data_IF_061951929109
#
_entry.id   IF_061951929109
#
_cell.length_a   1.000
_cell.length_b   1.000
_cell.length_c   1.000
_cell.angle_alpha   90.00
_cell.angle_beta   90.00
_cell.angle_gamma   90.00
#
_symmetry.space_group_name_H-M   'P 1'
#
loop_
_entity.id
_entity.type
_entity.pdbx_description
1 polymer ?
#
# COMPACT_ATOMS: atom_id res chain seq x y z
N UNK A 1 -52.23 53.95 25.30
CA UNK A 1 -50.99 54.07 25.19
C UNK A 1 -50.38 52.67 26.66
N UNK A 2 -50.72 51.67 26.67
CA UNK A 2 -50.42 50.95 27.82
C UNK A 2 -50.23 49.23 27.71
N UNK A 3 -49.66 48.67 26.54
CA UNK A 3 -49.52 47.22 26.85
C UNK A 3 -47.54 47.00 26.27
N UNK A 4 -46.88 47.96 26.71
CA UNK A 4 -45.39 47.60 26.09
C UNK A 4 -43.99 47.68 27.51
N UNK A 5 -44.68 47.89 28.82
CA UNK A 5 -43.90 47.59 30.26
C UNK A 5 -43.71 46.90 30.49
N UNK A 6 -44.99 45.50 30.34
CA UNK A 6 -44.75 44.15 31.16
C UNK A 6 -44.07 43.37 30.71
N UNK A 7 -43.46 43.05 29.55
CA UNK A 7 -42.26 42.31 28.81
C UNK A 7 -41.10 42.83 29.01
N UNK A 8 -40.34 44.09 29.29
CA UNK A 8 -39.64 44.31 30.09
C UNK A 8 -39.34 43.82 31.62
N UNK A 9 -39.67 43.50 32.45
CA UNK A 9 -39.75 43.24 33.52
C UNK A 9 -39.27 41.52 34.07
N UNK A 10 -39.70 41.02 32.48
CA UNK A 10 -39.44 39.33 32.82
C UNK A 10 -37.96 38.65 32.72
N UNK A 11 -37.45 39.60 32.16
CA UNK A 11 -35.75 39.26 31.91
C UNK A 11 -34.92 39.39 32.78
N UNK A 12 -35.40 40.35 34.19
CA UNK A 12 -34.19 40.33 34.77
C UNK A 12 -34.28 39.71 35.62
N UNK A 13 -33.15 38.09 35.72
CA UNK A 13 -32.70 37.16 36.45
C UNK A 13 -32.40 37.94 37.50
N UNK A 14 -32.50 37.50 38.85
CA UNK A 14 -32.02 37.60 40.16
C UNK A 14 -30.43 37.34 39.85
N UNK A 15 -29.44 38.38 39.97
CA UNK A 15 -27.54 37.54 39.78
C UNK A 15 -27.39 37.64 40.79
N UNK A 16 -27.90 37.55 42.12
CA UNK A 16 -27.15 36.60 43.20
C UNK A 16 -28.00 35.55 44.10
N UNK A 17 -27.82 34.50 43.45
CA UNK A 17 -28.11 33.32 44.46
C UNK A 17 -27.24 33.92 45.89
N UNK A 18 -28.01 33.38 46.89
CA UNK A 18 -27.49 33.25 48.20
C UNK A 18 -26.03 32.50 48.37
N UNK A 19 -24.99 32.52 48.91
CA UNK A 19 -23.83 32.21 48.95
C UNK A 19 -24.31 30.67 49.22
N UNK A 20 -24.15 29.95 48.14
CA UNK A 20 -23.65 28.34 47.86
C UNK A 20 -22.17 28.53 48.77
N UNK A 21 -21.95 28.56 49.55
CA UNK A 21 -21.33 27.86 50.79
C UNK A 21 -20.87 26.54 49.81
N UNK A 22 -19.92 26.49 48.68
CA UNK A 22 -19.70 25.35 48.66
C UNK A 22 -19.18 24.07 49.66
N UNK A 23 -19.96 23.08 50.05
CA UNK A 23 -19.33 22.33 51.12
C UNK A 23 -17.53 22.15 50.37
N UNK A 24 -17.01 22.30 51.55
CA UNK A 24 -15.63 21.70 51.54
C UNK A 24 -15.38 20.34 51.52
N UNK A 25 -14.89 20.25 50.28
CA UNK A 25 -15.02 19.03 49.70
C UNK A 25 -14.13 17.84 50.64
N UNK A 26 -14.47 16.80 51.39
CA UNK A 26 -13.59 16.37 52.32
C UNK A 26 -12.81 14.88 51.58
N UNK A 27 -12.30 15.28 50.40
CA UNK A 27 -11.77 14.55 49.69
C UNK A 27 -10.53 15.23 48.97
N UNK A 28 -9.24 14.91 49.59
CA UNK A 28 -8.44 16.35 48.76
C UNK A 28 -8.18 15.68 47.61
N UNK A 29 -8.60 16.55 46.20
CA UNK A 29 -8.22 16.46 45.06
C UNK A 29 -6.78 15.92 44.78
N UNK A 30 -6.53 13.88 44.71
CA UNK A 30 -5.37 13.63 44.51
C UNK A 30 -5.24 13.78 43.19
N UNK A 31 -4.00 14.57 42.41
CA UNK A 31 -3.35 14.97 41.48
C UNK A 31 -3.55 13.75 40.74
N UNK A 32 -4.51 13.28 39.56
CA UNK A 32 -4.51 12.00 38.83
C UNK A 32 -2.96 12.29 38.08
N UNK A 33 -2.68 11.26 37.78
CA UNK A 33 -1.05 11.11 37.19
C UNK A 33 -1.48 11.68 35.96
N UNK A 34 -1.23 13.20 35.47
CA UNK A 34 -0.94 13.13 33.94
C UNK A 34 -0.05 12.73 32.99
N UNK A 35 -0.15 11.61 32.82
CA UNK A 35 0.81 11.03 31.53
C UNK A 35 0.05 11.59 29.73
N UNK A 36 1.19 11.60 29.24
CA UNK A 36 0.74 12.32 27.69
C UNK A 36 0.20 11.04 27.24
N UNK A 37 -1.10 11.32 26.65
CA UNK A 37 -1.18 10.55 25.96
C UNK A 37 -0.62 9.65 24.58
N UNK A 38 -0.17 10.82 24.18
CA UNK A 38 0.52 10.29 23.17
C UNK A 38 1.43 9.48 23.52
N UNK A 39 2.73 9.50 24.49
CA UNK A 39 3.55 8.27 25.10
C UNK A 39 2.77 7.05 24.95
N UNK A 40 1.87 6.81 25.62
CA UNK A 40 1.11 5.87 25.48
C UNK A 40 0.80 5.45 24.31
N UNK A 41 0.06 5.85 23.31
CA UNK A 41 0.03 5.09 21.84
C UNK A 41 1.46 4.63 21.20
N UNK A 42 2.31 5.51 21.59
CA UNK A 42 3.45 5.63 20.98
C UNK A 42 4.03 3.81 21.71
N UNK A 43 3.75 3.38 22.83
CA UNK A 43 3.77 2.41 23.22
C UNK A 43 3.11 1.22 22.90
N UNK A 44 2.58 1.72 22.77
CA UNK A 44 1.03 0.16 22.31
C UNK A 44 1.56 0.31 20.66
N UNK A 45 1.61 1.22 20.21
CA UNK A 45 2.15 0.48 18.79
C UNK A 45 3.58 0.14 18.96
N UNK A 46 4.35 0.66 19.39
CA UNK A 46 6.03 0.20 19.46
C UNK A 46 5.32 -1.30 19.58
N UNK A 47 4.58 -1.81 20.74
CA UNK A 47 4.88 -3.68 21.41
C UNK A 47 3.84 -4.39 20.30
N UNK A 48 2.65 -3.21 19.33
CA UNK A 48 2.27 -4.43 17.98
C UNK A 48 3.47 -3.96 17.17
N UNK A 49 4.84 -3.33 16.77
CA UNK A 49 5.15 -3.55 15.62
C UNK A 49 4.80 -2.48 14.98
N UNK A 50 4.15 -1.44 14.74
CA UNK A 50 3.53 -0.86 14.42
C UNK A 50 4.96 0.17 13.60
N UNK A 51 5.69 0.46 13.69
CA UNK A 51 6.93 0.83 13.78
C UNK A 51 6.80 2.34 13.04
N UNK A 52 5.66 2.52 12.09
CA UNK A 52 5.75 4.07 11.81
C UNK A 52 4.81 4.64 13.10
N UNK A 53 3.68 4.00 13.67
CA UNK A 53 3.10 5.15 14.48
C UNK A 53 3.51 4.80 15.56
N UNK A 54 4.88 4.27 15.80
CA UNK A 54 5.55 4.24 17.31
C UNK A 54 6.37 5.49 17.44
N UNK A 55 7.35 5.53 15.80
CA UNK A 55 8.16 6.88 15.45
C UNK A 55 7.67 7.72 15.70
N UNK A 56 6.09 7.97 14.96
CA UNK A 56 5.73 9.24 15.29
C UNK A 56 5.00 9.99 16.34
N UNK A 57 4.52 9.07 17.21
CA UNK A 57 3.71 9.08 18.50
C UNK A 57 5.34 9.57 19.43
N UNK A 58 5.96 8.41 19.21
CA UNK A 58 7.23 8.63 19.82
C UNK A 58 7.51 10.47 19.86
N UNK A 59 7.96 10.60 19.13
CA UNK A 59 8.41 12.50 18.42
C UNK A 59 7.49 13.33 19.01
N UNK A 60 6.07 13.16 18.65
CA UNK A 60 4.81 14.32 19.09
C UNK A 60 4.71 14.05 20.90
N UNK A 61 5.43 12.67 21.60
CA UNK A 61 5.57 12.68 22.27
C UNK A 61 6.44 13.70 23.76
N UNK A 62 7.55 13.74 22.78
CA UNK A 62 8.54 14.68 23.27
C UNK A 62 8.70 16.08 23.05
N UNK A 63 7.30 16.31 22.46
CA UNK A 63 6.24 17.98 22.63
C UNK A 63 6.23 18.36 23.89
N UNK A 64 6.32 16.94 24.76
CA UNK A 64 5.45 16.87 26.30
C UNK A 64 6.56 17.50 27.27
N UNK A 65 6.59 18.11 28.39
CA UNK A 65 8.17 18.25 29.27
C UNK A 65 7.92 16.91 30.48
N UNK A 66 6.96 16.50 30.53
CA UNK A 66 6.50 15.50 31.51
C UNK A 66 6.46 13.82 31.00
N UNK A 67 6.90 13.62 29.75
CA UNK A 67 6.71 12.57 29.03
C UNK A 67 7.82 11.85 28.14
N UNK A 68 8.94 12.58 28.61
CA UNK A 68 10.50 12.12 27.98
C UNK A 68 11.30 10.74 28.07
N UNK A 69 10.78 10.29 29.02
CA UNK A 69 11.39 8.54 29.31
C UNK A 69 11.02 7.76 28.58
N UNK A 70 9.45 7.85 28.89
CA UNK A 70 8.43 6.75 28.12
C UNK A 70 8.66 6.75 26.22
N UNK A 71 8.46 8.02 25.81
CA UNK A 71 8.94 8.17 24.46
C UNK A 71 10.52 7.84 24.13
N UNK A 72 11.34 8.14 24.99
CA UNK A 72 12.76 7.42 24.83
C UNK A 72 12.60 6.10 24.73
N UNK A 73 11.96 4.84 25.75
CA UNK A 73 11.89 3.92 25.42
C UNK A 73 11.13 3.32 24.37
N UNK A 74 9.83 4.26 23.47
CA UNK A 74 8.96 3.93 22.76
C UNK A 74 9.99 4.01 21.06
N UNK A 75 10.91 5.51 21.09
CA UNK A 75 11.87 5.23 20.09
C UNK A 75 13.05 4.40 20.21
N UNK A 76 13.30 3.91 21.18
CA UNK A 76 14.38 2.55 21.19
C UNK A 76 14.06 1.50 20.85
N UNK A 77 12.57 1.32 20.90
CA UNK A 77 12.59 0.06 20.76
C UNK A 77 11.57 0.27 19.16
N UNK A 78 11.58 1.11 18.80
CA UNK A 78 10.53 1.48 17.31
C UNK A 78 12.49 1.48 16.34
N UNK A 79 13.61 2.03 17.26
CA UNK A 79 14.58 1.63 16.04
C UNK A 79 15.47 0.16 16.18
N UNK A 80 14.79 -0.31 17.26
CA UNK A 80 15.41 -1.53 17.63
C UNK A 80 14.96 -2.53 16.31
N UNK A 81 13.62 -2.41 16.17
CA UNK A 81 12.38 -3.15 15.19
C UNK A 81 12.74 -2.84 13.74
N UNK A 82 13.43 -1.16 13.52
CA UNK A 82 13.68 -1.57 12.01
C UNK A 82 15.13 -1.87 11.68
N UNK A 83 16.14 -1.95 12.84
CA UNK A 83 17.28 -2.25 12.81
C UNK A 83 17.30 -3.72 12.74
N UNK A 84 16.33 -4.20 13.31
CA UNK A 84 15.78 -6.03 13.17
C UNK A 84 15.63 -6.51 11.84
N UNK A 85 14.35 -5.22 10.96
CA UNK A 85 13.59 -5.53 9.83
C UNK A 85 14.97 -5.30 8.43
N UNK A 86 15.56 -3.76 8.64
CA UNK A 86 16.62 -4.05 7.81
C UNK A 86 18.00 -5.08 7.88
N UNK A 87 18.27 -5.71 9.51
CA UNK A 87 19.48 -6.73 9.39
C UNK A 87 18.70 -8.10 8.89
N UNK A 88 17.45 -8.35 8.83
CA UNK A 88 17.05 -9.45 8.11
C UNK A 88 16.75 -9.35 6.53
N UNK A 89 16.55 -7.99 6.14
CA UNK A 89 16.45 -8.11 4.77
C UNK A 89 18.40 -7.65 3.80
N UNK A 90 19.25 -7.42 5.00
CA UNK A 90 20.89 -8.03 4.48
C UNK A 90 21.42 -8.75 4.55
N UNK A 91 20.74 -9.53 5.74
CA UNK A 91 21.18 -10.80 6.03
C UNK A 91 20.77 -12.21 4.62
N UNK A 92 19.15 -11.75 4.68
CA UNK A 92 18.42 -12.71 3.76
C UNK A 92 19.41 -12.40 2.23
N UNK A 93 19.69 -11.22 2.24
CA UNK A 93 19.81 -11.12 0.52
C UNK A 93 21.47 -11.20 0.31
N UNK A 94 22.57 -11.57 1.45
CA UNK A 94 23.82 -12.58 0.93
C UNK A 94 22.87 -13.76 0.87
N UNK A 95 21.90 -14.55 1.50
CA UNK A 95 21.51 -16.30 1.36
C UNK A 95 21.11 -16.20 -0.04
N UNK A 96 20.10 -15.11 -0.90
CA UNK A 96 19.84 -15.30 -2.18
C UNK A 96 20.79 -15.35 -2.81
N UNK A 97 21.59 -14.64 -3.05
CA UNK A 97 23.16 -14.03 -3.70
C UNK A 97 23.77 -15.08 -3.83
N UNK A 98 24.20 -16.31 -2.88
CA UNK A 98 25.09 -17.33 -2.64
C UNK A 98 24.01 -18.56 -3.21
N UNK A 99 22.64 -18.67 -3.29
CA UNK A 99 21.73 -19.29 -3.28
C UNK A 99 21.37 -19.25 -5.22
N UNK A 100 21.95 -18.03 -5.47
CA UNK A 100 21.56 -17.77 -7.17
C UNK A 100 22.89 -17.71 -7.82
N UNK A 101 23.86 -17.51 -6.84
CA UNK A 101 25.85 -17.70 -7.90
C UNK A 101 26.08 -19.43 -7.68
N UNK A 102 25.41 -19.95 -6.81
CA UNK A 102 25.86 -21.61 -6.61
C UNK A 102 24.91 -21.65 -7.93
N UNK A 103 23.80 -21.64 -7.87
CA UNK A 103 22.60 -22.16 -8.91
C UNK A 103 23.74 -21.53 -10.69
N UNK A 104 23.69 -20.49 -10.95
CA UNK A 104 24.33 -20.13 -11.73
C UNK A 104 25.92 -20.69 -12.18
N UNK A 105 26.43 -20.89 -11.35
CA UNK A 105 28.10 -21.90 -11.24
C UNK A 105 27.27 -23.68 -11.67
N UNK A 106 25.95 -24.24 -11.02
CA UNK A 106 25.94 -25.58 -11.54
C UNK A 106 25.01 -25.61 -12.95
N UNK A 107 24.53 -24.18 -13.57
CA UNK A 107 24.24 -24.41 -15.13
C UNK A 107 25.78 -24.46 -15.68
N UNK A 108 26.78 -23.40 -15.45
CA UNK A 108 27.62 -23.54 -16.10
C UNK A 108 28.50 -24.71 -16.49
N UNK A 109 28.56 -25.87 -15.76
CA UNK A 109 29.43 -26.87 -15.54
C UNK A 109 28.81 -28.06 -16.27
N UNK A 110 27.85 -27.93 -17.53
CA UNK A 110 27.17 -29.19 -18.00
C UNK A 110 27.35 -28.85 -19.77
N UNK A 111 28.21 -28.35 -20.30
CA UNK A 111 28.12 -28.61 -22.00
C UNK A 111 29.84 -28.00 -22.30
N UNK A 112 30.08 -29.50 -22.47
CA UNK A 112 30.99 -29.94 -23.57
C UNK A 112 31.93 -30.88 -23.82
N UNK A 113 31.24 -32.51 -23.94
CA UNK A 113 31.77 -33.25 -24.66
C UNK A 113 30.89 -33.73 -25.83
N UNK A 114 31.45 -33.14 -26.53
CA UNK A 114 31.10 -33.45 -28.49
C UNK A 114 31.41 -35.01 -28.86
N UNK A 115 30.51 -35.50 -29.15
CA UNK A 115 31.00 -37.34 -29.40
C UNK A 115 30.17 -37.05 -30.56
N UNK A 116 30.57 -37.21 -31.77
CA UNK A 116 30.60 -37.35 -33.01
C UNK A 116 30.04 -38.98 -33.22
N UNK A 117 29.18 -39.14 -33.42
CA UNK A 117 28.51 -40.79 -33.72
C UNK A 117 27.17 -40.45 -35.28
N UNK A 118 28.20 -41.45 -36.12
CA UNK A 118 26.99 -41.31 -37.53
C UNK A 118 25.64 -41.79 -37.38
N UNK A 119 24.72 -41.26 -38.76
CA UNK A 119 24.05 -41.13 -39.22
C UNK A 119 22.85 -42.89 -38.79
N UNK A 120 21.65 -42.34 -38.51
CA UNK A 120 20.82 -43.17 -38.96
C UNK A 120 18.89 -42.33 -39.21
N UNK A 121 18.74 -41.94 -40.35
CA UNK A 121 17.28 -41.51 -40.96
C UNK A 121 16.21 -42.06 -40.26
N UNK A 122 15.17 -41.58 -40.18
CA UNK A 122 13.61 -41.81 -39.77
C UNK A 122 12.83 -40.61 -39.69
N UNK A 123 11.64 -40.11 -40.03
CA UNK A 123 11.02 -39.25 -40.70
C UNK A 123 10.36 -38.47 -39.25
N UNK A 124 10.74 -36.93 -39.98
CA UNK A 124 9.94 -35.56 -39.13
C UNK A 124 9.00 -35.28 -38.97
N UNK A 125 8.07 -35.53 -37.67
CA UNK A 125 6.57 -34.67 -37.77
C UNK A 125 7.10 -33.46 -37.82
N UNK A 126 6.22 -32.67 -38.88
CA UNK A 126 6.20 -31.19 -39.34
C UNK A 126 6.09 -30.15 -37.63
N UNK A 127 7.09 -29.69 -37.03
CA UNK A 127 6.32 -28.87 -36.84
C UNK A 127 6.13 -27.35 -36.66
N UNK A 128 5.29 -26.91 -36.59
CA UNK A 128 4.61 -25.59 -37.10
C UNK A 128 5.55 -24.13 -37.30
N UNK A 129 6.17 -23.35 -38.18
CA UNK A 129 7.18 -22.17 -37.42
C UNK A 129 7.12 -21.51 -36.28
N UNK A 130 8.48 -21.26 -36.41
CA UNK A 130 8.40 -19.99 -35.12
C UNK A 130 7.61 -18.61 -35.26
N UNK A 131 6.50 -18.85 -34.64
CA UNK A 131 5.58 -17.56 -34.43
C UNK A 131 6.06 -16.15 -34.23
N UNK A 132 6.96 -15.21 -34.58
CA UNK A 132 7.36 -14.47 -34.76
C UNK A 132 6.61 -13.43 -33.70
N UNK A 133 7.25 -13.34 -32.40
CA UNK A 133 6.93 -12.29 -31.18
C UNK A 133 6.57 -10.59 -31.69
N UNK A 134 5.40 -10.22 -31.69
CA UNK A 134 4.97 -9.02 -32.40
C UNK A 134 5.75 -8.18 -31.38
N UNK A 135 5.69 -6.85 -31.73
CA UNK A 135 6.58 -5.68 -31.56
C UNK A 135 6.18 -5.30 -30.25
N UNK A 136 6.83 -4.85 -29.32
CA UNK A 136 6.57 -4.35 -28.11
C UNK A 136 5.77 -3.16 -27.97
N UNK A 137 4.95 -2.53 -28.64
CA UNK A 137 4.34 -1.29 -28.71
C UNK A 137 4.42 -0.55 -27.41
N UNK A 138 5.36 1.02 -27.89
CA UNK A 138 6.06 1.21 -26.18
C UNK A 138 4.27 2.04 -25.93
N UNK A 139 4.07 1.76 -24.59
CA UNK A 139 2.88 2.55 -24.33
C UNK A 139 2.40 4.11 -24.41
N UNK A 140 1.13 4.48 -24.52
CA UNK A 140 0.86 5.50 -25.20
C UNK A 140 1.19 6.47 -24.10
N UNK A 141 1.88 7.66 -24.14
CA UNK A 141 1.57 8.80 -23.21
C UNK A 141 0.88 9.83 -22.92
N UNK A 142 0.40 9.64 -22.04
CA UNK A 142 -0.89 10.03 -21.31
C UNK A 142 -1.15 11.11 -19.86
N UNK A 143 -1.73 11.87 -19.50
CA UNK A 143 -1.88 12.77 -18.38
C UNK A 143 -2.76 12.33 -17.51
N UNK A 144 -2.45 12.08 -16.41
CA UNK A 144 -3.57 11.96 -15.13
C UNK A 144 -4.60 12.94 -15.28
N UNK A 145 -5.60 12.17 -14.84
CA UNK A 145 -6.77 13.12 -15.04
C UNK A 145 -7.39 13.04 -16.54
N UNK A 146 -6.97 12.69 -17.34
CA UNK A 146 -6.91 13.19 -18.93
C UNK A 146 -7.80 12.14 -19.01
N UNK A 147 -8.95 11.96 -19.83
CA UNK A 147 -10.19 11.72 -19.99
C UNK A 147 -9.71 10.52 -20.83
N UNK A 148 -10.41 8.96 -20.36
CA UNK A 148 -10.33 8.08 -21.70
C UNK A 148 -11.37 7.62 -22.36
N UNK A 149 -12.04 6.74 -23.08
CA UNK A 149 -12.69 5.63 -23.59
C UNK A 149 -13.03 4.84 -22.84
N UNK A 150 -14.21 4.11 -22.84
CA UNK A 150 -14.79 3.07 -22.36
C UNK A 150 -14.16 1.82 -23.33
N UNK A 151 -13.62 1.75 -24.45
CA UNK A 151 -12.81 0.98 -25.36
C UNK A 151 -11.21 0.79 -24.62
N UNK A 152 -10.85 2.02 -24.39
CA UNK A 152 -9.74 2.37 -23.41
C UNK A 152 -9.86 1.39 -21.94
N UNK A 153 -10.44 0.61 -21.20
CA UNK A 153 -10.81 0.57 -20.02
C UNK A 153 -9.68 -0.55 -19.62
N UNK A 154 -8.80 -0.33 -18.46
CA UNK A 154 -7.72 -0.58 -18.27
C UNK A 154 -6.54 -1.03 -18.96
N UNK A 155 -6.31 -0.07 -20.32
CA UNK A 155 -5.31 0.51 -20.79
C UNK A 155 -4.66 0.63 -20.41
N UNK A 156 -2.66 0.33 -20.26
CA UNK A 156 -1.70 0.92 -19.57
C UNK A 156 -1.42 1.82 -20.57
N UNK A 157 -0.80 2.95 -19.86
CA UNK A 157 0.06 4.27 -20.43
C UNK A 157 1.08 4.97 -19.21
N UNK A 158 1.68 5.68 -20.08
CA UNK A 158 2.85 6.18 -19.29
C UNK A 158 3.17 8.03 -19.27
N UNK A 159 2.75 8.05 -17.88
CA UNK A 159 2.88 10.01 -17.46
C UNK A 159 4.36 9.99 -17.88
N UNK A 160 4.27 11.44 -18.18
CA UNK A 160 5.14 12.28 -18.62
C UNK A 160 6.26 11.89 -17.61
N UNK A 161 6.54 11.68 -16.39
CA UNK A 161 6.98 11.22 -15.32
C UNK A 161 8.09 10.34 -14.96
N UNK A 162 7.40 9.14 -16.50
CA UNK A 162 7.57 7.71 -16.20
C UNK A 162 6.61 6.65 -15.53
N UNK A 163 5.86 7.18 -14.47
CA UNK A 163 4.86 6.60 -13.96
C UNK A 163 4.08 5.86 -14.57
N UNK A 164 3.46 4.85 -14.51
CA UNK A 164 2.07 4.10 -14.80
C UNK A 164 0.63 4.18 -14.67
N UNK A 165 -0.05 5.01 -15.21
CA UNK A 165 -0.73 5.11 -15.47
C UNK A 165 -1.96 4.03 -15.80
N UNK A 166 -3.43 4.05 -15.22
CA UNK A 166 -4.35 3.20 -16.30
C UNK A 166 -5.79 4.20 -16.63
N UNK A 167 -6.54 3.78 -17.58
CA UNK A 167 -7.87 4.20 -17.79
C UNK A 167 -8.90 3.44 -17.02
N UNK A 168 -9.11 3.88 -15.98
CA UNK A 168 -10.42 3.67 -14.87
C UNK A 168 -11.67 4.25 -15.11
N UNK A 169 -12.93 3.46 -14.76
CA UNK A 169 -13.86 4.03 -14.45
C UNK A 169 -14.06 5.10 -13.80
N UNK A 170 -14.43 6.66 -13.75
CA UNK A 170 -14.45 7.44 -12.72
C UNK A 170 -15.63 7.44 -12.11
N UNK A 171 -15.71 7.08 -10.80
CA UNK A 171 -16.47 7.15 -9.62
C UNK A 171 -17.54 8.68 -9.90
N UNK A 172 -16.26 9.66 -10.00
CA UNK A 172 -17.22 10.98 -9.63
C UNK A 172 -17.60 11.43 -10.88
N UNK A 173 -17.82 10.69 -12.26
CA UNK A 173 -18.68 11.21 -13.35
C UNK A 173 -19.68 9.85 -14.31
N UNK A 174 -21.06 10.29 -14.30
CA UNK A 174 -21.56 8.68 -14.89
C UNK A 174 -21.66 8.64 -16.05
N UNK A 175 -20.52 7.13 -15.56
CA UNK A 175 -19.87 6.75 -17.13
C UNK A 175 -18.75 6.85 -17.61
N UNK A 176 -18.01 8.10 -16.96
CA UNK A 176 -16.90 8.50 -17.37
C UNK A 176 -15.14 7.31 -17.30
N UNK A 177 -14.62 7.59 -18.24
CA UNK A 177 -13.05 7.04 -18.02
C UNK A 177 -12.09 7.76 -18.26
N UNK A 178 -10.89 7.92 -16.91
CA UNK A 178 -9.58 8.57 -16.53
C UNK A 178 -8.70 8.16 -16.09
N UNK A 179 -7.74 8.66 -17.18
CA UNK A 179 -6.22 8.22 -16.93
C UNK A 179 -5.96 8.28 -15.01
N UNK A 180 -5.88 7.05 -14.53
CA UNK A 180 -6.02 7.57 -12.79
C UNK A 180 -4.27 6.98 -12.60
N UNK A 181 -3.52 7.12 -11.51
CA UNK A 181 -2.60 6.18 -10.96
C UNK A 181 -1.74 7.67 -10.33
N UNK A 182 -0.29 7.25 -9.78
CA UNK A 182 0.26 6.02 -10.58
C UNK A 182 0.13 4.49 -9.77
N UNK A 183 0.45 3.66 -11.01
CA UNK A 183 -0.07 1.79 -10.55
C UNK A 183 1.17 1.03 -10.45
N UNK A 184 1.67 0.13 -10.33
CA UNK A 184 2.39 -0.77 -9.78
C UNK A 184 2.00 -2.11 -10.71
N UNK A 185 1.77 -2.07 -12.09
CA UNK A 185 1.49 -3.46 -12.73
C UNK A 185 2.73 -3.85 -13.33
N UNK A 186 2.23 -5.49 -12.76
CA UNK A 186 3.66 -6.53 -13.04
C UNK A 186 3.47 -6.62 -14.52
N UNK A 187 4.51 -7.31 -14.93
CA UNK A 187 5.35 -6.85 -16.32
C UNK A 187 5.14 -8.32 -17.04
N UNK A 188 4.52 -9.04 -15.94
CA UNK A 188 4.07 -10.92 -16.23
C UNK A 188 2.94 -10.15 -17.35
N UNK A 189 2.77 -11.49 -18.67
CA UNK A 189 1.77 -11.48 -19.45
C UNK A 189 0.87 -13.11 -18.97
N UNK A 190 -0.57 -12.40 -19.13
CA UNK A 190 -1.41 -13.01 -18.50
C UNK A 190 -2.44 -13.15 -19.50
N UNK A 191 -3.36 -14.66 -19.57
CA UNK A 191 -4.43 -13.86 -19.91
C UNK A 191 -6.07 -13.76 -19.16
N UNK A 192 -6.81 -12.87 -19.45
CA UNK A 192 -8.41 -12.99 -18.51
C UNK A 192 -8.77 -14.04 -18.54
N UNK A 193 -9.54 -14.12 -17.11
CA UNK A 193 -10.03 -15.40 -16.99
C UNK A 193 -9.12 -16.87 -16.54
N UNK A 194 -8.05 -16.59 -16.57
CA UNK A 194 -6.95 -17.43 -16.41
C UNK A 194 -6.76 -17.68 -15.03
N UNK A 195 -6.54 -18.83 -14.72
CA UNK A 195 -6.41 -18.79 -12.74
C UNK A 195 -5.16 -18.19 -12.57
N UNK A 196 -4.93 -17.50 -11.55
CA UNK A 196 -3.92 -16.80 -11.19
C UNK A 196 -3.75 -16.81 -10.00
N UNK A 197 -2.13 -17.38 -9.16
CA UNK A 197 -1.43 -17.29 -7.88
C UNK A 197 -1.15 -15.94 -7.31
N UNK A 198 -2.07 -15.30 -6.43
CA UNK A 198 -1.41 -14.25 -5.76
C UNK A 198 -0.08 -14.11 -5.45
N UNK A 199 0.34 -15.34 -4.85
CA UNK A 199 1.42 -15.62 -3.98
C UNK A 199 2.78 -15.28 -4.89
N UNK A 200 2.52 -15.78 -5.98
CA UNK A 200 3.66 -15.22 -7.48
C UNK A 200 3.26 -13.73 -8.30
N UNK A 201 2.35 -13.06 -8.42
CA UNK A 201 1.59 -11.81 -9.16
C UNK A 201 0.12 -11.52 -8.73
N UNK A 202 0.54 -10.35 -8.58
CA UNK A 202 -0.56 -9.81 -7.80
C UNK A 202 -1.49 -9.01 -9.19
N UNK A 203 -0.52 -8.33 -10.05
CA UNK A 203 -1.15 -7.82 -11.20
C UNK A 203 -0.26 -8.31 -12.30
N UNK A 204 -0.75 -7.96 -13.39
CA UNK A 204 0.03 -8.25 -14.58
C UNK A 204 -0.47 -7.77 -16.16
N UNK A 205 -0.28 -8.08 -17.12
CA UNK A 205 -0.85 -7.47 -18.02
C UNK A 205 -1.59 -8.24 -19.50
N UNK A 206 -2.13 -8.09 -20.32
CA UNK A 206 -2.40 -8.62 -21.32
C UNK A 206 -1.74 -8.28 -22.33
N UNK A 207 -1.65 -9.25 -23.80
CA UNK A 207 -0.63 -9.10 -24.52
C UNK A 207 -1.78 -7.95 -25.19
N UNK A 208 -2.44 -7.43 -25.31
CA UNK A 208 -3.01 -5.70 -25.84
C UNK A 208 -2.43 -4.97 -25.09
N UNK A 209 -1.79 -5.09 -23.51
CA UNK A 209 -1.23 -4.36 -23.17
C UNK A 209 -2.17 -3.34 -21.91
N UNK A 210 -3.37 -4.33 -21.64
CA UNK A 210 -4.30 -3.82 -20.35
C UNK A 210 -4.00 -4.49 -19.49
N UNK A 211 -3.80 -3.84 -17.79
CA UNK A 211 -3.62 -4.29 -16.88
C UNK A 211 -4.70 -5.32 -16.16
N UNK A 212 -4.33 -6.68 -15.95
CA UNK A 212 -4.77 -7.54 -14.70
C UNK A 212 -4.77 -7.34 -13.27
N UNK A 213 -5.84 -7.55 -13.06
CA UNK A 213 -5.43 -8.37 -11.25
C UNK A 213 -5.87 -9.42 -11.02
N UNK A 214 -4.96 -9.66 -9.89
CA UNK A 214 -5.44 -11.13 -9.62
C UNK A 214 -6.79 -11.46 -8.67
N UNK A 215 -7.32 -11.89 -8.75
CA UNK A 215 -8.92 -11.54 -8.08
C UNK A 215 -9.24 -13.03 -7.09
N UNK A 216 -8.48 -13.02 -5.49
CA UNK A 216 -8.35 -14.03 -5.23
C UNK A 216 -10.01 -13.96 -4.05
N UNK A 217 -10.56 -13.46 -4.00
CA UNK A 217 -12.06 -13.69 -3.67
C UNK A 217 -13.16 -14.74 -4.27
N UNK A 218 -13.06 -14.98 -5.39
CA UNK A 218 -13.82 -16.14 -5.71
C UNK A 218 -13.52 -17.28 -6.00
N UNK A 219 -13.71 -18.71 -5.66
CA UNK A 219 -13.69 -19.81 -5.09
C UNK A 219 -12.46 -20.59 -5.84
N UNK A 220 -12.45 -19.92 -6.76
CA UNK A 220 -10.76 -20.22 -8.08
C UNK A 220 -10.29 -18.94 -8.18
N UNK A 221 -8.85 -18.30 -7.91
CA UNK A 221 -8.25 -17.43 -8.14
C UNK A 221 -8.60 -17.10 -9.87
N UNK A 222 -8.60 -16.25 -10.24
CA UNK A 222 -8.43 -15.63 -11.86
C UNK A 222 -7.82 -14.47 -11.83
N UNK A 223 -7.52 -14.29 -13.03
CA UNK A 223 -7.02 -12.96 -13.90
C UNK A 223 -8.33 -11.71 -14.08
N UNK A 224 -8.44 -11.31 -13.79
CA UNK A 224 -9.79 -10.06 -13.95
C UNK A 224 -8.89 -8.79 -14.71
N UNK A 225 -9.69 -8.39 -15.52
CA UNK A 225 -9.31 -6.86 -16.20
C UNK A 225 -9.35 -5.63 -15.12
N UNK A 226 -8.63 -4.62 -15.10
CA UNK A 226 -8.57 -3.88 -13.94
C UNK A 226 -8.90 -2.81 -14.80
N UNK A 227 -10.03 -2.33 -14.56
CA UNK A 227 -11.15 -1.52 -15.34
C UNK A 227 -11.59 -0.47 -13.97
N UNK A 228 -11.79 -0.81 -12.82
CA UNK A 228 -12.42 0.53 -11.92
C UNK A 228 -11.20 0.61 -11.06
#
# INVERSE_FOLDING_TARGET
MARTQQWQERERWPEAWPDEREPEDPYPYEPRPIVNPYAIVALVAALLALFPVAIVFGFIAFSHPRGRAMACFALLLGAAEVAAVAGFFVLSGNLLSDTVTRANQAAATTTAQVTTVATTSAPTPVAPPPTTAPPTSAPPVVRKGEACTETQAGLIGAASDGGTLLCLANASSDGGYQWSGPYNVGTGVYEAGAKCDSSVAKTGRTSDNRALVCETQSRTPAWVLWTE
#
